data_IF_510456566070
#
_entry.id   IF_510456566070
#
_cell.length_a   1.000
_cell.length_b   1.000
_cell.length_c   1.000
_cell.angle_alpha   90.00
_cell.angle_beta   90.00
_cell.angle_gamma   90.00
#
_symmetry.space_group_name_H-M   'P 1'
#
loop_
_entity.id
_entity.type
_entity.pdbx_description
1 polymer ?
#
# COMPACT_ATOMS: atom_id res chain seq x y z
N UNK A 1 -1.18 -9.01 9.44
CA UNK A 1 -1.07 -7.77 10.73
C UNK A 1 0.69 -7.93 10.97
N UNK A 2 1.36 -7.70 11.02
CA UNK A 2 2.96 -7.80 11.80
C UNK A 2 3.57 -6.81 12.77
N UNK A 3 4.77 -7.01 13.49
CA UNK A 3 5.50 -6.09 14.36
C UNK A 3 7.48 -6.06 13.93
N UNK A 4 7.51 -4.97 14.00
CA UNK A 4 9.36 -5.05 14.08
C UNK A 4 9.69 -3.84 15.13
N UNK A 5 11.39 -3.41 15.03
CA UNK A 5 11.67 -2.64 16.20
C UNK A 5 10.80 -1.41 16.13
N UNK A 6 10.68 -0.71 17.09
CA UNK A 6 10.36 0.60 17.56
C UNK A 6 10.83 1.59 17.18
N UNK A 7 12.68 1.32 17.38
CA UNK A 7 13.56 2.38 17.25
C UNK A 7 14.07 1.38 15.65
N UNK A 8 14.07 3.18 14.49
CA UNK A 8 14.67 2.66 13.79
C UNK A 8 16.93 2.27 13.87
N UNK A 9 17.13 3.03 14.84
CA UNK A 9 18.57 2.75 15.54
C UNK A 9 18.70 1.00 15.48
N UNK A 10 17.35 0.16 16.00
CA UNK A 10 18.28 -1.02 16.46
C UNK A 10 18.12 -1.90 15.50
N UNK A 11 17.22 -1.50 13.86
CA UNK A 11 17.29 -2.40 13.30
C UNK A 11 18.27 -2.67 12.20
N UNK A 12 18.65 -3.96 11.66
CA UNK A 12 19.55 -4.22 11.15
C UNK A 12 19.70 -3.51 9.39
N UNK A 13 19.20 -3.19 9.32
CA UNK A 13 18.91 -2.09 7.80
C UNK A 13 17.99 -0.99 7.99
N UNK A 14 18.12 -0.07 8.73
CA UNK A 14 17.26 1.28 8.67
C UNK A 14 16.22 1.85 8.26
N UNK A 15 16.68 1.15 6.52
CA UNK A 15 15.62 1.47 5.22
C UNK A 15 14.72 0.12 4.92
N UNK A 16 14.98 -1.09 5.87
CA UNK A 16 14.18 -2.04 5.75
C UNK A 16 12.67 -2.11 6.50
N UNK A 17 11.60 -2.01 5.85
CA UNK A 17 9.79 -2.04 6.16
C UNK A 17 10.09 -3.56 6.65
N UNK A 18 10.51 -4.41 7.56
CA UNK A 18 10.17 -5.59 7.86
C UNK A 18 8.91 -6.17 8.29
N UNK A 19 8.32 -5.47 8.78
CA UNK A 19 6.89 -5.29 9.19
C UNK A 19 5.94 -5.54 8.04
N UNK A 20 6.23 -4.71 7.28
CA UNK A 20 5.55 -4.55 5.64
C UNK A 20 5.66 -5.90 4.97
N UNK A 21 7.27 -6.19 5.00
CA UNK A 21 7.38 -7.26 4.07
C UNK A 21 6.77 -8.59 4.60
N UNK A 22 6.56 -8.98 6.50
CA UNK A 22 5.97 -10.12 6.89
C UNK A 22 4.56 -9.95 6.53
N UNK A 23 3.81 -8.45 6.82
CA UNK A 23 2.29 -8.16 6.63
C UNK A 23 1.93 -8.99 5.50
N UNK A 24 2.28 -8.54 4.08
CA UNK A 24 2.36 -8.66 2.92
C UNK A 24 2.24 -9.54 2.36
N UNK A 25 3.51 -10.55 2.76
CA UNK A 25 3.32 -11.81 2.66
C UNK A 25 2.07 -12.94 2.85
N UNK A 26 2.05 -12.74 4.34
CA UNK A 26 0.63 -13.49 5.14
C UNK A 26 -0.52 -12.86 4.62
N UNK A 27 -0.67 -11.86 4.11
CA UNK A 27 -2.27 -11.51 3.47
C UNK A 27 -1.98 -11.74 1.92
N UNK A 28 -1.10 -11.82 1.32
CA UNK A 28 -1.09 -12.42 0.18
C UNK A 28 -1.15 -14.01 -0.17
N UNK A 29 -0.49 -14.79 0.72
CA UNK A 29 -0.37 -15.98 0.75
C UNK A 29 -2.25 -16.34 1.35
N UNK A 30 -2.70 -15.54 2.06
CA UNK A 30 -4.08 -16.20 2.65
C UNK A 30 -4.99 -15.71 1.69
N UNK A 31 -4.95 -14.80 1.11
CA UNK A 31 -5.85 -14.20 -0.56
C UNK A 31 -5.73 -14.76 -1.66
N UNK A 32 -3.87 -15.65 -1.78
CA UNK A 32 -4.01 -16.66 -2.85
C UNK A 32 -3.46 -15.65 -3.92
N UNK A 33 -2.60 -15.00 -3.39
CA UNK A 33 -2.53 -13.76 -4.74
C UNK A 33 -1.08 -13.61 -4.90
N UNK A 34 -0.08 -12.76 -6.07
CA UNK A 34 1.26 -12.89 -5.85
C UNK A 34 0.38 -10.66 -6.09
N UNK A 35 1.98 -10.34 -6.01
CA UNK A 35 2.30 -8.38 -6.07
C UNK A 35 1.52 -8.06 -7.28
N UNK A 36 2.35 -9.22 -8.63
CA UNK A 36 1.42 -8.51 -10.07
C UNK A 36 0.00 -9.31 -9.74
N UNK A 37 -0.35 -9.15 -9.32
CA UNK A 37 -1.88 -9.32 -9.19
C UNK A 37 -2.70 -8.22 -8.65
N UNK A 38 -1.83 -7.51 -8.07
CA UNK A 38 -2.65 -6.18 -7.59
C UNK A 38 -2.69 -5.04 -8.14
N UNK A 39 -3.98 -4.62 -8.69
CA UNK A 39 -4.61 -3.25 -9.60
C UNK A 39 -4.17 -2.32 -8.95
N UNK A 40 -4.62 -1.80 -7.69
CA UNK A 40 -4.36 -0.62 -7.41
C UNK A 40 -3.47 -0.98 -5.80
N UNK A 41 -2.76 0.20 -5.18
CA UNK A 41 -2.36 0.07 -3.73
C UNK A 41 -2.50 1.27 -3.26
N UNK A 42 -3.23 0.97 -1.70
CA UNK A 42 -3.41 2.34 -0.82
C UNK A 42 -2.12 2.32 0.19
N UNK A 43 -0.76 2.73 0.33
CA UNK A 43 0.09 2.75 1.05
C UNK A 43 0.34 4.20 1.58
N UNK A 44 0.63 3.86 3.32
CA UNK A 44 1.07 4.83 4.56
C UNK A 44 2.24 5.78 3.65
N UNK A 45 1.85 6.58 3.04
CA UNK A 45 2.71 7.79 2.83
C UNK A 45 3.10 9.37 3.54
N UNK A 46 2.93 9.14 4.78
CA UNK A 46 2.76 9.88 5.87
C UNK A 46 4.25 10.91 6.33
N UNK A 47 4.93 10.27 5.34
CA UNK A 47 6.21 10.48 5.05
C UNK A 47 6.54 10.20 3.40
N UNK A 48 7.45 11.34 2.39
CA UNK A 48 7.76 10.82 1.06
C UNK A 48 8.16 9.53 1.28
N UNK A 49 9.26 9.40 1.90
CA UNK A 49 10.02 8.29 2.13
C UNK A 49 9.70 6.82 2.49
N UNK A 50 8.30 7.15 3.25
CA UNK A 50 7.58 6.06 3.61
C UNK A 50 6.73 5.46 2.61
N UNK A 51 6.08 5.85 1.69
CA UNK A 51 5.28 5.62 0.52
C UNK A 51 6.58 4.80 -0.20
N UNK A 52 7.95 5.20 -0.80
CA UNK A 52 8.84 4.54 -1.09
C UNK A 52 9.22 3.21 -0.61
N UNK A 53 9.50 3.06 0.61
CA UNK A 53 10.02 1.89 0.86
C UNK A 53 8.80 1.39 0.94
N UNK A 54 7.12 1.54 1.34
CA UNK A 54 6.04 1.00 1.25
C UNK A 54 5.87 -0.02 0.32
N UNK A 55 6.33 0.72 -0.97
CA UNK A 55 6.10 -0.20 -2.27
C UNK A 55 7.15 -1.53 -2.29
N UNK A 56 8.21 -1.06 -1.62
CA UNK A 56 9.45 -2.29 -1.69
C UNK A 56 9.07 -3.19 -0.99
N UNK A 57 8.17 -3.02 0.03
CA UNK A 57 7.66 -3.89 2.01
C UNK A 57 6.86 -4.83 0.98
N UNK A 58 5.72 -4.00 -0.02
CA UNK A 58 4.67 -5.11 -0.65
C UNK A 58 5.06 -5.44 -1.64
N UNK A 59 6.13 -5.51 -2.16
CA UNK A 59 6.84 -6.73 -3.06
C UNK A 59 6.80 -5.82 -4.32
N UNK A 60 6.48 -4.51 -4.87
CA UNK A 60 5.61 -3.95 -5.97
C UNK A 60 7.09 -3.68 -6.73
N UNK A 61 8.11 -3.27 -5.66
CA UNK A 61 9.46 -3.04 -5.79
C UNK A 61 10.69 -3.73 -5.44
N UNK A 62 11.69 -3.54 -6.34
CA UNK A 62 12.90 -4.23 -5.35
C UNK A 62 13.53 -3.56 -4.46
N UNK A 63 14.06 -3.93 -3.26
CA UNK A 63 14.91 -3.13 -2.61
C UNK A 63 15.56 -2.10 -3.55
N UNK A 64 15.82 -1.01 -2.80
CA UNK A 64 16.11 0.30 -3.48
C UNK A 64 15.91 0.87 -4.80
N UNK A 65 14.75 0.09 -5.30
CA UNK A 65 13.99 0.73 -6.99
C UNK A 65 12.79 1.23 -6.06
N UNK A 66 12.31 1.35 -5.34
CA UNK A 66 10.98 1.89 -4.86
C UNK A 66 10.66 3.27 -5.63
N UNK A 67 12.04 4.24 -5.24
CA UNK A 67 12.23 5.52 -5.61
C UNK A 67 11.83 5.59 -7.41
N UNK A 68 12.36 4.67 -8.25
CA UNK A 68 12.62 3.96 -9.77
C UNK A 68 10.74 3.75 -9.76
N UNK A 69 10.80 3.02 -9.23
CA UNK A 69 9.12 2.81 -9.00
C UNK A 69 8.32 3.99 -8.91
N UNK A 70 8.45 4.81 -8.34
CA UNK A 70 7.37 6.14 -7.83
C UNK A 70 7.77 7.04 -8.86
N UNK A 71 8.30 7.45 -9.73
CA UNK A 71 8.92 8.02 -10.80
C UNK A 71 8.69 7.66 -12.12
N UNK A 72 8.17 6.29 -11.79
CA UNK A 72 7.65 5.50 -13.19
C UNK A 72 5.80 5.84 -13.47
N UNK A 73 5.58 6.10 -14.75
CA UNK A 73 4.08 6.23 -14.76
C UNK A 73 3.48 4.77 -14.47
N UNK A 74 4.17 4.15 -14.02
CA UNK A 74 3.06 2.69 -13.31
C UNK A 74 2.68 2.94 -12.81
N UNK A 75 2.59 3.79 -11.66
CA UNK A 75 2.44 4.16 -10.39
C UNK A 75 1.06 5.41 -10.71
N UNK A 76 0.95 5.82 -11.78
CA UNK A 76 -0.30 6.92 -12.20
C UNK A 76 -1.50 6.21 -11.87
N UNK A 77 -2.44 7.34 -11.95
CA UNK A 77 -3.80 6.63 -12.42
C UNK A 77 -4.29 5.85 -13.21
N UNK A 78 -3.40 6.21 -14.54
CA UNK A 78 -3.80 5.14 -15.89
C UNK A 78 -3.17 4.12 -15.90
N UNK A 79 -1.83 3.94 -15.08
CA UNK A 79 -0.83 3.51 -14.74
C UNK A 79 -0.93 1.23 -14.45
N UNK A 80 0.04 0.66 -14.43
CA UNK A 80 -0.13 -0.52 -14.39
C UNK A 80 -0.60 -1.14 -12.53
N UNK A 81 0.24 -0.05 -11.49
CA UNK A 81 -0.01 -0.09 -10.24
C UNK A 81 -0.50 1.14 -9.49
N UNK A 82 -1.59 2.04 -10.09
CA UNK A 82 -2.72 3.25 -9.39
C UNK A 82 -2.11 2.98 -8.02
N UNK A 83 -1.10 4.28 -7.36
CA UNK A 83 -0.71 4.44 -6.23
C UNK A 83 -1.38 5.73 -5.49
N UNK A 84 -2.13 5.39 -4.17
CA UNK A 84 -3.03 6.65 -3.18
C UNK A 84 -3.72 7.48 -4.51
N UNK A 85 -4.79 6.64 -4.86
CA UNK A 85 -5.16 7.43 -5.75
C UNK A 85 -6.37 8.88 -5.90
N UNK A 86 -6.49 8.67 -4.35
CA UNK A 86 -6.84 10.07 -3.77
C UNK A 86 -6.27 11.45 -3.30
N UNK A 87 -4.53 11.18 -3.75
CA UNK A 87 -3.45 11.36 -3.55
C UNK A 87 -3.03 11.20 -2.20
N UNK A 88 -2.97 10.28 -1.20
CA UNK A 88 -2.40 9.11 0.02
C UNK A 88 -2.85 9.99 1.32
N UNK A 89 -1.95 10.01 2.29
CA UNK A 89 -1.94 11.04 3.48
C UNK A 89 -1.30 12.61 3.26
N UNK A 90 -0.34 12.60 1.84
CA UNK A 90 0.80 13.68 1.86
C UNK A 90 -0.61 14.32 1.21
N UNK A 91 -1.53 14.58 0.01
CA UNK A 91 -2.74 15.61 -0.32
C UNK A 91 -3.79 15.33 0.47
N UNK A 92 -4.55 14.40 0.98
CA UNK A 92 -6.01 13.82 1.61
C UNK A 92 -5.52 14.12 2.95
N UNK A 93 -4.37 14.03 3.59
CA UNK A 93 -4.40 13.66 5.07
C UNK A 93 -4.50 13.01 5.57
N UNK A 94 -3.59 13.17 7.38
CA UNK A 94 -3.31 11.63 8.16
C UNK A 94 -4.02 11.69 8.96
N UNK A 95 -5.13 11.78 9.23
CA UNK A 95 -6.41 11.43 10.24
C UNK A 95 -6.05 10.21 11.19
N UNK A 96 -5.01 10.09 11.99
CA UNK A 96 -3.96 9.03 12.59
C UNK A 96 -5.20 7.99 12.66
N UNK A 97 -5.98 7.84 13.52
CA UNK A 97 -6.90 6.50 13.82
C UNK A 97 -7.65 6.22 12.63
N UNK A 98 -8.28 7.10 11.76
CA UNK A 98 -9.07 6.80 10.76
C UNK A 98 -8.60 6.93 9.61
N UNK A 99 -7.09 6.91 9.14
CA UNK A 99 -6.20 6.65 8.38
C UNK A 99 -6.07 5.24 7.24
N UNK A 100 -5.92 3.54 7.99
CA UNK A 100 -6.49 2.54 7.54
C UNK A 100 -7.53 2.58 7.49
N UNK A 101 -9.07 3.09 8.07
CA UNK A 101 -10.37 2.92 7.50
C UNK A 101 -10.07 3.29 6.30
N UNK A 102 -9.82 4.86 5.91
CA UNK A 102 -10.08 5.00 4.98
C UNK A 102 -9.37 4.70 3.39
N UNK A 103 -8.43 4.08 3.65
CA UNK A 103 -7.66 3.27 2.31
C UNK A 103 -8.30 2.37 2.36
N UNK A 104 -8.83 1.55 2.99
CA UNK A 104 -10.40 0.34 2.71
C UNK A 104 -11.15 1.07 2.01
N UNK A 105 -11.84 2.29 2.36
CA UNK A 105 -12.95 2.81 2.13
C UNK A 105 -12.69 3.14 0.46
N UNK A 106 -11.58 3.77 0.08
CA UNK A 106 -11.45 4.14 -1.29
C UNK A 106 -11.15 2.82 -2.22
N UNK A 107 -10.19 1.55 -1.50
CA UNK A 107 -10.08 0.43 -2.46
C UNK A 107 -11.81 -0.16 -2.27
N UNK A 108 -12.07 -0.03 -1.64
CA UNK A 108 -14.26 -0.37 -1.71
C UNK A 108 -14.51 0.62 -3.13
N UNK A 109 -14.49 1.49 -2.27
CA UNK A 109 -14.89 2.59 -3.98
C UNK A 109 -14.55 2.33 -5.41
N UNK A 110 -13.36 1.86 -5.26
CA UNK A 110 -12.46 1.41 -6.43
C UNK A 110 -12.83 0.40 -7.00
N UNK A 111 -13.24 -0.85 -5.93
CA UNK A 111 -13.67 -2.03 -6.92
C UNK A 111 -15.12 -2.17 -7.03
N UNK A 112 -16.19 -1.25 -6.41
CA UNK A 112 -17.19 -1.17 -6.66
C UNK A 112 -17.86 -0.17 -7.82
N UNK A 113 -16.67 1.02 -8.68
CA UNK A 113 -16.88 1.63 -9.47
C UNK A 113 -17.56 2.81 -8.65
N UNK A 114 -17.10 3.25 -7.83
CA UNK A 114 -17.69 4.40 -7.49
C UNK A 114 -17.16 5.25 -7.05
N UNK A 115 -15.51 5.60 -7.44
CA UNK A 115 -14.87 6.52 -7.21
C UNK A 115 -14.63 7.90 -7.99
N UNK A 116 -15.45 7.97 -8.52
CA UNK A 116 -15.90 8.96 -9.26
C UNK A 116 -14.69 9.63 -10.16
N UNK A 117 -14.24 10.64 -10.34
CA UNK A 117 -13.49 11.27 -11.08
C UNK A 117 -11.64 10.22 -10.90
N UNK A 118 -11.61 9.71 -9.90
CA UNK A 118 -10.49 9.06 -9.57
C UNK A 118 -10.27 7.51 -9.92
N UNK A 119 -11.76 6.89 -10.38
CA UNK A 119 -11.93 6.06 -10.90
C UNK A 119 -10.67 4.85 -11.51
N UNK A 120 -10.43 3.88 -11.36
CA UNK A 120 -9.34 3.01 -12.06
C UNK A 120 -10.37 2.06 -12.58
N UNK A 121 -10.42 2.18 -13.86
CA UNK A 121 -11.26 1.03 -14.71
C UNK A 121 -10.48 -0.38 -14.83
N UNK A 122 -11.66 -1.49 -14.32
CA UNK A 122 -11.29 -2.60 -14.24
C UNK A 122 -10.92 -3.18 -13.11
N UNK A 123 -11.11 -2.55 -12.20
CA UNK A 123 -9.88 -3.13 -11.04
C UNK A 123 -10.55 -4.52 -10.34
N UNK A 124 -9.77 -5.41 -9.72
CA UNK A 124 -10.29 -5.93 -9.52
C UNK A 124 -9.58 -7.26 -8.24
N UNK A 125 -8.57 -6.30 -7.88
CA UNK A 125 -7.81 -6.86 -6.48
C UNK A 125 -6.78 -5.32 -5.64
N UNK A 126 -7.23 -4.78 -4.51
CA UNK A 126 -6.62 -3.67 -4.35
C UNK A 126 -6.03 -4.17 -2.36
N UNK A 127 -4.67 -3.44 -2.65
CA UNK A 127 -4.22 -3.73 -1.43
C UNK A 127 -3.89 -2.31 -0.60
N UNK A 128 -4.65 -2.57 1.00
CA UNK A 128 -3.83 -1.30 1.64
C UNK A 128 -3.03 -1.50 2.71
N UNK A 129 -2.15 -0.63 2.87
CA UNK A 129 -0.54 -0.72 3.45
C UNK A 129 -1.12 -0.21 4.38
N UNK A 130 -1.41 -0.35 6.10
CA UNK A 130 -1.44 0.97 7.40
C UNK A 130 -0.23 0.79 7.98
N UNK A 131 0.72 1.12 8.77
CA UNK A 131 1.36 0.83 9.80
C UNK A 131 1.48 1.98 11.08
N UNK A 132 1.91 1.54 11.98
CA UNK A 132 2.05 2.48 13.21
C UNK A 132 3.83 3.13 13.29
N UNK A 133 4.11 4.04 13.54
CA UNK A 133 5.50 4.52 14.23
C UNK A 133 5.83 4.37 12.57
N UNK A 134 7.29 4.01 12.39
CA UNK A 134 8.33 3.66 11.60
C UNK A 134 8.16 2.09 10.75
N UNK A 135 6.83 2.28 10.69
CA UNK A 135 6.52 0.42 10.29
C UNK A 135 6.82 -0.49 11.50
N UNK A 136 6.74 -0.10 12.89
CA UNK A 136 6.72 -1.13 14.21
C UNK A 136 5.79 -2.20 13.94
N UNK A 137 4.52 -1.45 13.68
CA UNK A 137 3.11 -2.56 13.46
C UNK A 137 3.06 -1.87 11.96
N UNK A 138 2.40 -3.42 11.33
CA UNK A 138 2.14 -2.95 10.37
C UNK A 138 0.92 -4.35 9.80
N UNK A 139 -0.49 -3.39 9.46
CA UNK A 139 -1.43 -4.01 9.15
C UNK A 139 -1.42 -4.35 7.10
N UNK A 140 -1.59 -5.42 6.87
CA UNK A 140 -1.78 -5.27 5.14
C UNK A 140 -3.26 -5.78 4.94
N UNK A 141 -3.81 -5.24 3.96
CA UNK A 141 -5.75 -5.94 3.65
C UNK A 141 -5.04 -5.99 2.31
N UNK A 142 -5.74 -7.30 1.83
CA UNK A 142 -6.25 -7.67 0.04
C UNK A 142 -7.88 -7.50 0.12
N UNK A 143 -8.28 -6.74 -0.40
CA UNK A 143 -9.75 -6.40 -0.98
C UNK A 143 -9.49 -6.99 -2.19
N UNK A 144 -10.92 -7.91 -3.01
CA UNK A 144 -11.50 -8.70 -4.10
C UNK A 144 -12.93 -7.89 -3.91
N UNK A 145 -13.06 -7.56 -5.79
CA UNK A 145 -14.51 -7.58 -6.52
C UNK A 145 -15.06 -8.60 -6.03
N UNK A 146 -16.36 -8.94 -5.62
CA UNK A 146 -17.27 -10.36 -5.43
C UNK A 146 -17.36 -10.67 -7.03
N UNK A 147 -17.18 -11.67 -7.07
CA UNK A 147 -18.02 -12.36 -8.35
C UNK A 147 -19.49 -12.04 -8.33
N UNK A 148 -20.21 -11.14 -9.20
CA UNK A 148 -21.62 -12.23 -9.47
C UNK A 148 -22.16 -13.18 -9.66
#
# INVERSE_FOLDING_TARGET
MSTDYTSIATRSDPLEMTAIKTAAASAYKMAGIKPSDINLVEVQDDYSINGILGLEGLGLAKTGEGAKLINSPEVDKDGKIPVNTFGGLKARGNPIGATGIYQLAEIAWQLQGRAGDHQIPNAKIGVAENMGGMASICAVNVLRRAKK
#
